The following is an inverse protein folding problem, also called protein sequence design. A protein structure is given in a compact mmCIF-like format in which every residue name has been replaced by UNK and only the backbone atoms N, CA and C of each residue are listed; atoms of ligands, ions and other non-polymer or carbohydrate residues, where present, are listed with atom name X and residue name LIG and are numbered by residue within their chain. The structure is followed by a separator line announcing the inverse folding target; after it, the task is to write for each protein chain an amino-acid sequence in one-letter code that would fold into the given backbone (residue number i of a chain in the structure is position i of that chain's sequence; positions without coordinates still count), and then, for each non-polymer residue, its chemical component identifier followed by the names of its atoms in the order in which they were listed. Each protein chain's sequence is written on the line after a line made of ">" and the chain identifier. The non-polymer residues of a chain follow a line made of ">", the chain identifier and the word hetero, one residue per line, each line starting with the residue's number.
data_IF_676192679736
#
_entry.id   IF_676192679736
#
_cell.length_a   1.000
_cell.length_b   1.000
_cell.length_c   1.000
_cell.angle_alpha   90.00
_cell.angle_beta   90.00
_cell.angle_gamma   90.00
#
_symmetry.space_group_name_H-M   'P 1'
#
loop_
_entity.id
_entity.type
_entity.pdbx_description
1 polymer ?
#
# COMPACT_ATOMS: atom_id res chain seq x y z
N UNK A 1 -19.96 25.10 -23.11
CA UNK A 1 -18.77 24.81 -22.31
C UNK A 1 -19.05 24.55 -20.97
N UNK A 2 -19.86 25.70 -20.26
CA UNK A 2 -20.01 25.66 -19.01
C UNK A 2 -21.24 24.36 -18.66
N UNK A 3 -21.35 23.52 -19.43
CA UNK A 3 -22.38 22.43 -19.21
C UNK A 3 -21.59 21.36 -19.15
N UNK A 4 -20.27 21.34 -19.33
CA UNK A 4 -19.65 20.24 -19.60
C UNK A 4 -18.60 19.96 -18.03
N UNK A 5 -18.16 21.10 -17.71
CA UNK A 5 -17.73 21.41 -16.68
C UNK A 5 -18.14 20.97 -15.26
N UNK A 6 -19.60 21.45 -15.35
CA UNK A 6 -21.07 21.11 -14.02
C UNK A 6 -21.15 19.67 -14.58
N UNK A 7 -21.12 19.04 -15.51
CA UNK A 7 -21.13 17.46 -15.77
C UNK A 7 -19.92 16.82 -15.19
N UNK A 8 -18.67 17.41 -15.62
CA UNK A 8 -17.53 16.77 -15.06
C UNK A 8 -17.55 16.68 -13.24
N UNK A 9 -18.12 17.74 -12.80
CA UNK A 9 -18.59 17.68 -11.23
C UNK A 9 -19.20 16.93 -11.04
N UNK A 10 -20.44 16.50 -11.52
CA UNK A 10 -21.47 16.26 -11.03
C UNK A 10 -20.65 14.47 -11.28
N UNK A 11 -20.35 14.10 -11.88
CA UNK A 11 -19.42 12.98 -12.48
C UNK A 11 -18.33 12.35 -11.29
N UNK A 12 -17.41 13.58 -10.84
CA UNK A 12 -16.62 13.49 -9.93
C UNK A 12 -17.24 13.10 -8.24
N UNK A 13 -18.58 14.27 -8.37
CA UNK A 13 -18.86 13.80 -7.06
C UNK A 13 -19.57 12.72 -7.18
N UNK A 14 -20.42 12.16 -8.16
CA UNK A 14 -21.09 10.51 -8.23
C UNK A 14 -20.49 9.38 -7.42
N UNK A 15 -20.64 9.46 -6.18
CA UNK A 15 -19.91 8.49 -5.63
C UNK A 15 -18.43 8.69 -4.92
N UNK A 16 -17.56 7.98 -4.44
CA UNK A 16 -16.46 8.02 -3.45
C UNK A 16 -14.96 8.46 -4.39
N UNK A 17 -15.57 8.79 -5.98
CA UNK A 17 -14.35 8.56 -6.84
C UNK A 17 -13.37 8.88 -6.63
N UNK A 18 -13.31 10.53 -5.90
CA UNK A 18 -12.14 11.64 -5.59
C UNK A 18 -11.68 10.88 -4.49
N UNK A 19 -11.92 10.23 -3.39
CA UNK A 19 -10.94 9.47 -2.27
C UNK A 19 -10.51 8.22 -2.64
N UNK A 20 -11.04 7.31 -3.63
CA UNK A 20 -10.30 6.14 -4.18
C UNK A 20 -9.54 6.74 -5.29
N UNK A 21 -9.66 7.68 -5.58
CA UNK A 21 -8.53 8.47 -6.71
C UNK A 21 -6.98 8.83 -5.88
N UNK A 22 -7.14 9.49 -4.71
CA UNK A 22 -6.62 9.93 -4.00
C UNK A 22 -6.07 8.66 -3.12
N UNK A 23 -6.52 7.39 -2.51
CA UNK A 23 -5.96 6.55 -2.45
C UNK A 23 -4.86 5.54 -3.02
N UNK A 24 -5.63 5.47 -4.34
CA UNK A 24 -4.60 5.30 -5.66
C UNK A 24 -3.49 6.19 -5.79
N UNK A 25 -3.59 7.41 -6.02
CA UNK A 25 -2.40 7.91 -6.20
C UNK A 25 -1.34 7.61 -4.99
N UNK A 26 -1.66 7.67 -3.89
CA UNK A 26 -1.14 7.54 -2.63
C UNK A 26 -0.50 5.95 -2.29
N UNK A 27 -1.42 4.98 -3.15
CA UNK A 27 -0.34 3.73 -2.86
C UNK A 27 1.03 3.56 -4.16
N UNK A 28 0.70 4.32 -5.24
CA UNK A 28 1.58 4.63 -6.21
C UNK A 28 3.27 5.19 -5.59
N UNK A 29 2.62 6.40 -5.34
CA UNK A 29 3.97 6.81 -4.11
C UNK A 29 4.46 6.49 -3.05
N UNK A 30 3.41 5.50 -2.31
CA UNK A 30 4.30 4.93 -1.15
C UNK A 30 5.04 3.31 -1.70
N UNK A 31 4.79 2.66 -2.66
CA UNK A 31 5.40 1.55 -3.76
C UNK A 31 6.41 2.44 -3.98
N UNK A 32 6.71 3.31 -4.55
CA UNK A 32 8.47 4.12 -5.20
C UNK A 32 8.74 4.46 -3.98
N UNK A 33 8.45 4.80 -2.85
CA UNK A 33 9.31 4.80 -1.69
C UNK A 33 9.87 3.37 -1.12
N UNK A 34 9.00 2.84 -1.28
CA UNK A 34 9.42 1.11 -0.99
C UNK A 34 9.96 0.50 -1.44
N UNK A 35 10.01 1.05 -3.69
CA UNK A 35 11.05 0.60 -4.00
C UNK A 35 12.68 1.06 -3.98
N UNK A 36 12.80 2.66 -3.47
CA UNK A 36 13.91 3.15 -3.40
C UNK A 36 14.46 2.88 -2.11
N UNK A 37 13.96 2.37 -1.05
CA UNK A 37 14.79 1.50 0.37
C UNK A 37 15.28 0.53 -0.26
N UNK A 38 14.36 -0.48 -1.15
CA UNK A 38 15.28 -1.81 -1.74
C UNK A 38 16.44 -1.41 -2.49
N UNK A 39 16.05 -0.65 -3.40
CA UNK A 39 17.33 -0.41 -4.59
C UNK A 39 18.34 0.37 -3.70
N UNK A 40 18.20 1.75 -2.61
CA UNK A 40 19.29 2.08 -2.32
C UNK A 40 19.94 1.38 -1.00
N UNK A 41 18.98 0.46 0.23
CA UNK A 41 19.81 0.19 0.89
C UNK A 41 19.92 -1.57 0.89
N UNK A 42 18.34 -1.86 0.63
CA UNK A 42 18.88 -3.70 0.87
C UNK A 42 19.62 -4.36 -0.09
N UNK A 43 19.25 -3.86 -1.80
CA UNK A 43 19.70 -4.65 -2.78
C UNK A 43 21.40 -4.20 -2.48
N UNK A 44 21.82 -3.09 -2.29
CA UNK A 44 23.58 -3.10 -1.73
C UNK A 44 24.19 -4.08 -0.85
N UNK A 45 23.32 -4.71 0.20
CA UNK A 45 23.51 -5.59 1.25
C UNK A 45 23.74 -6.20 1.00
N UNK A 46 22.50 -7.05 -0.14
CA UNK A 46 22.34 -8.31 -0.09
C UNK A 46 23.90 -8.50 -1.42
N UNK A 47 23.98 -7.60 -2.08
CA UNK A 47 25.31 -7.38 -3.55
C UNK A 47 26.88 -7.16 -2.74
N UNK A 48 26.67 -7.02 -1.51
CA UNK A 48 28.03 -6.95 -0.05
C UNK A 48 28.52 -8.18 0.29
N UNK A 49 27.04 -9.09 0.87
CA UNK A 49 27.60 -10.30 1.12
C UNK A 49 27.61 -11.18 -0.07
N UNK A 50 26.87 -11.13 -0.79
CA UNK A 50 26.85 -12.27 -2.31
C UNK A 50 27.71 -12.13 -3.14
N UNK A 51 28.34 -11.07 -3.28
CA UNK A 51 29.63 -10.62 -3.89
C UNK A 51 29.08 -10.85 -5.96
N UNK A 52 28.16 -11.25 -5.82
CA UNK A 52 27.62 -10.59 -7.35
C UNK A 52 25.83 -9.76 -7.10
N UNK A 53 26.28 -8.81 -8.06
CA UNK A 53 25.09 -7.65 -7.77
C UNK A 53 23.65 -8.19 -8.53
N UNK A 54 23.99 -9.57 -8.89
CA UNK A 54 22.32 -9.94 -10.02
C UNK A 54 22.11 -11.51 -9.21
N UNK A 55 21.38 -11.64 -8.70
CA UNK A 55 20.88 -12.80 -8.28
C UNK A 55 20.33 -13.74 -9.71
N UNK A 56 19.63 -12.65 -10.29
CA UNK A 56 19.11 -13.08 -11.38
C UNK A 56 19.56 -14.19 -12.95
N UNK A 57 20.91 -14.06 -12.33
CA UNK A 57 22.33 -14.73 -13.72
C UNK A 57 22.36 -15.80 -13.21
N UNK A 58 21.62 -16.54 -11.68
CA UNK A 58 21.92 -17.66 -11.43
C UNK A 58 21.36 -18.79 -12.98
N UNK A 59 21.69 -19.64 -12.88
CA UNK A 59 21.08 -20.73 -13.42
C UNK A 59 20.50 -20.84 -15.12
N UNK A 60 21.15 -19.60 -15.54
CA UNK A 60 20.53 -19.01 -17.17
C UNK A 60 20.60 -20.09 -17.94
N UNK A 61 20.44 -20.88 -18.17
CA UNK A 61 20.29 -21.57 -19.88
C UNK A 61 19.64 -21.51 -20.98
N UNK A 62 20.53 -21.45 -22.49
CA UNK A 62 19.57 -22.01 -23.60
C UNK A 62 19.23 -22.97 -24.30
N UNK A 63 17.87 -23.23 -24.35
CA UNK A 63 17.44 -24.50 -25.08
C UNK A 63 16.79 -24.06 -26.26
N UNK A 64 17.11 -24.44 -27.72
CA UNK A 64 16.47 -24.15 -28.56
C UNK A 64 16.27 -22.97 -28.66
N UNK A 65 16.68 -21.90 -28.80
CA UNK A 65 16.51 -20.51 -28.55
C UNK A 65 15.81 -19.70 -27.42
N UNK A 66 15.45 -20.53 -26.79
CA UNK A 66 14.35 -20.14 -25.92
C UNK A 66 15.56 -20.20 -24.21
N UNK A 67 15.27 -18.95 -23.47
CA UNK A 67 16.15 -18.73 -22.72
C UNK A 67 15.16 -18.66 -21.05
N UNK A 68 15.81 -19.44 -20.46
CA UNK A 68 15.12 -20.10 -19.08
C UNK A 68 16.21 -19.28 -17.77
N UNK A 69 15.55 -18.86 -17.14
CA UNK A 69 16.83 -17.96 -15.78
C UNK A 69 15.68 -18.65 -14.60
N UNK A 70 16.55 -19.37 -14.20
CA UNK A 70 16.09 -19.85 -13.05
C UNK A 70 15.87 -18.89 -11.78
N UNK A 71 17.31 -18.52 -11.72
CA UNK A 71 17.59 -16.55 -11.06
C UNK A 71 16.73 -15.52 -11.15
N UNK A 72 16.28 -15.46 -12.23
CA UNK A 72 15.62 -14.39 -12.57
C UNK A 72 14.08 -14.35 -11.71
N UNK A 73 13.61 -16.22 -11.55
CA UNK A 73 12.33 -16.08 -10.64
C UNK A 73 13.03 -16.00 -8.95
N UNK A 74 14.40 -16.73 -8.82
CA UNK A 74 14.43 -16.43 -7.23
C UNK A 74 15.07 -15.00 -7.08
N UNK A 75 15.44 -14.64 -7.71
CA UNK A 75 15.03 -12.77 -7.71
C UNK A 75 13.98 -12.16 -6.83
N UNK A 76 12.76 -12.72 -7.99
CA UNK A 76 11.78 -11.99 -7.82
C UNK A 76 10.85 -12.86 -6.15
N UNK A 77 11.59 -13.67 -6.00
CA UNK A 77 11.10 -14.35 -4.69
C UNK A 77 11.57 -13.39 -3.56
N UNK A 78 12.49 -13.44 -3.48
CA UNK A 78 13.59 -12.68 -2.52
C UNK A 78 12.77 -10.81 -2.72
N UNK A 79 12.66 -10.48 -3.88
CA UNK A 79 12.59 -9.00 -3.29
C UNK A 79 10.94 -8.96 -3.05
N UNK A 80 10.06 -9.86 -3.53
CA UNK A 80 8.73 -10.27 -2.54
C UNK A 80 8.86 -10.18 -1.00
N UNK A 81 9.88 -11.04 -1.02
CA UNK A 81 10.04 -10.86 0.77
C UNK A 81 10.27 -10.16 1.50
N UNK A 82 11.38 -9.47 0.78
CA UNK A 82 11.92 -8.43 1.34
C UNK A 82 10.71 -6.81 1.12
N UNK A 83 10.07 -6.75 -0.04
CA UNK A 83 8.44 -5.42 0.12
C UNK A 83 7.96 -5.88 1.09
N UNK A 84 7.71 -7.19 1.26
CA UNK A 84 6.38 -7.72 2.27
C UNK A 84 7.11 -7.61 3.75
N UNK A 85 8.46 -7.62 4.25
CA UNK A 85 8.71 -6.91 5.52
C UNK A 85 9.24 -5.60 5.64
N UNK A 86 9.61 -4.96 4.55
CA UNK A 86 9.98 -3.54 4.81
C UNK A 86 8.46 -3.18 5.07
N UNK A 87 7.18 -3.01 4.60
CA UNK A 87 5.74 -3.19 4.39
C UNK A 87 5.11 -2.98 5.87
N UNK A 88 6.05 -5.15 6.73
CA UNK A 88 5.15 -4.59 7.75
C UNK A 88 5.80 -3.88 8.63
N UNK A 89 6.99 -3.47 8.90
CA UNK A 89 7.91 -2.46 9.58
C UNK A 89 7.36 -1.40 9.51
N UNK A 90 6.60 -0.96 8.33
CA UNK A 90 6.11 0.59 8.10
C UNK A 90 4.77 0.37 8.98
N UNK A 91 3.91 -0.50 8.53
CA UNK A 91 1.90 -0.28 9.33
C UNK A 91 2.64 -0.54 10.83
N UNK A 92 3.70 -1.50 11.39
CA UNK A 92 4.00 -1.61 12.46
C UNK A 92 4.58 -0.56 13.75
N UNK A 93 5.38 0.50 12.64
CA UNK A 93 5.86 2.09 13.26
C UNK A 93 4.74 3.01 13.35
N UNK A 94 4.04 2.90 12.13
CA UNK A 94 2.41 3.73 11.83
C UNK A 94 1.88 3.14 13.40
N UNK A 95 1.20 1.79 13.64
CA UNK A 95 0.17 1.34 13.91
C UNK A 95 0.99 1.49 15.92
N UNK A 96 2.59 1.60 15.64
CA UNK A 96 2.77 1.88 17.23
C UNK A 96 2.86 3.57 17.46
N UNK A 97 2.74 4.35 16.70
CA UNK A 97 2.19 5.66 16.68
C UNK A 97 0.72 6.24 16.44
N UNK A 98 0.12 5.51 16.11
CA UNK A 98 -1.15 5.88 16.31
C UNK A 98 -1.63 5.17 17.73
N UNK A 99 -0.90 4.00 18.28
CA UNK A 99 -1.38 3.23 20.08
C UNK A 99 -0.99 4.69 21.11
N UNK A 100 0.04 5.62 20.49
CA UNK A 100 0.21 6.59 21.79
C UNK A 100 -0.31 7.83 21.54
N UNK A 101 -1.26 7.88 20.29
CA UNK A 101 -2.35 9.00 20.75
C UNK A 101 -3.55 8.38 21.46
N UNK A 102 -4.29 9.20 22.26
CA UNK A 102 -5.40 9.18 22.98
C UNK A 102 -6.30 8.83 22.06
N UNK A 103 -6.77 8.06 21.98
CA UNK A 103 -8.23 7.87 20.98
C UNK A 103 -9.11 8.58 21.73
N UNK A 104 -9.06 9.36 20.69
CA UNK A 104 -10.19 10.62 20.20
C UNK A 104 -11.41 9.11 20.47
N UNK A 105 -11.72 9.38 21.18
CA UNK A 105 -13.11 9.12 22.03
C UNK A 105 -14.15 8.93 20.76
N UNK A 106 -14.28 7.99 19.93
CA UNK A 106 -15.06 8.17 18.76
C UNK A 106 -16.37 8.33 19.02
N UNK A 107 -17.00 9.31 18.53
CA UNK A 107 -18.25 10.14 19.29
C UNK A 107 -18.98 8.77 18.97
N UNK A 108 -20.11 8.78 19.87
CA UNK A 108 -21.54 7.73 19.58
C UNK A 108 -21.73 7.67 18.35
N UNK A 109 -21.82 6.17 18.14
CA UNK A 109 -21.98 5.84 16.65
C UNK A 109 -23.32 6.21 16.19
N UNK A 110 -23.74 6.78 15.15
CA UNK A 110 -24.94 6.90 14.54
C UNK A 110 -26.29 5.65 15.35
N UNK A 111 -25.68 4.35 15.10
CA UNK A 111 -26.76 3.54 15.87
C UNK A 111 -26.79 3.76 17.38
N UNK A 112 -25.64 4.26 18.28
CA UNK A 112 -26.17 4.47 19.42
C UNK A 112 -26.77 5.88 19.77
N UNK A 113 -26.45 6.71 19.09
CA UNK A 113 -27.35 8.20 18.97
C UNK A 113 -28.78 7.42 18.38
N UNK A 114 -29.50 6.95 17.38
CA UNK A 114 -30.55 6.31 16.91
C UNK A 114 -31.21 5.54 18.26
N UNK A 115 -30.46 5.21 18.93
CA UNK A 115 -30.69 3.59 20.07
C UNK A 115 -31.05 4.84 21.29
N UNK A 116 -30.44 6.21 21.30
CA UNK A 116 -30.70 7.42 22.28
C UNK A 116 -31.78 8.20 22.18
N UNK A 117 -32.19 8.51 21.09
CA UNK A 117 -33.01 9.17 20.53
C UNK A 117 -34.51 8.40 20.77
N UNK A 118 -34.51 6.41 20.20
CA UNK A 118 -35.44 5.77 20.52
C UNK A 118 -35.69 5.97 21.78
N UNK A 119 -34.85 5.85 22.56
CA UNK A 119 -35.34 5.53 24.09
C UNK A 119 -35.48 6.60 25.15
N UNK A 120 -35.23 7.60 24.46
CA UNK A 120 -35.61 9.58 24.81
C UNK A 120 -37.00 9.22 24.68
N UNK A 121 -37.81 8.82 23.65
CA UNK A 121 -38.73 9.11 22.80
C UNK A 121 -39.95 8.09 23.65
N UNK A 122 -39.20 7.08 23.72
CA UNK A 122 -39.99 6.07 24.32
C UNK A 122 -40.38 6.28 25.90
N UNK A 123 -39.99 6.95 26.57
CA UNK A 123 -39.68 7.62 27.81
C UNK A 123 -40.55 9.41 28.17
N UNK A 124 -41.29 9.49 27.03
CA UNK A 124 -42.00 10.49 26.63
C UNK A 124 -43.85 9.96 26.51
#
# INVERSE_FOLDING_TARGET
>A
MKNMINEFKDFINKGDVVTIAVGLVMALYFKAIVDAIIAGIITPIIAAIFGESDIAQVGTFSINGADFSIGLVLKAAIDFIIVAFVLFVLVKAYNSWKADAPEEEAGPTEVELLTEIRDSLRNR
#
